data_IF_998890450982
#
_entry.id   IF_998890450982
#
_cell.length_a   1.000
_cell.length_b   1.000
_cell.length_c   1.000
_cell.angle_alpha   90.00
_cell.angle_beta   90.00
_cell.angle_gamma   90.00
#
_symmetry.space_group_name_H-M   'P 1'
#
loop_
_entity.id
_entity.type
_entity.pdbx_description
1 polymer ?
#
# COMPACT_ATOMS: atom_id res chain seq x y z
N UNK A 1 -13.42 -3.12 -12.72
CA UNK A 1 -12.86 -2.21 -13.29
C UNK A 1 -12.10 -2.92 -14.18
N UNK A 2 -11.78 -2.44 -15.55
CA UNK A 2 -11.04 -2.88 -16.73
C UNK A 2 -9.41 -1.76 -16.12
N UNK A 3 -8.72 -2.64 -16.38
CA UNK A 3 -7.31 -2.07 -16.84
C UNK A 3 -6.71 -2.14 -14.98
N UNK A 4 -7.18 -2.21 -14.07
CA UNK A 4 -6.78 -2.21 -12.55
C UNK A 4 -5.87 -3.15 -12.75
N UNK A 5 -4.77 -2.80 -12.12
CA UNK A 5 -4.20 -4.41 -11.75
C UNK A 5 -3.59 -4.30 -10.16
N UNK A 6 -3.03 -5.43 -10.07
CA UNK A 6 -2.28 -5.51 -8.82
C UNK A 6 -1.54 -6.54 -8.54
N UNK A 7 -0.78 -6.40 -7.58
CA UNK A 7 0.58 -7.48 -7.47
C UNK A 7 0.34 -8.83 -6.98
N UNK A 8 0.70 -9.70 -7.76
CA UNK A 8 -0.19 -10.99 -7.41
C UNK A 8 0.68 -11.63 -6.21
N UNK A 9 1.66 -11.47 -6.24
CA UNK A 9 2.07 -12.24 -4.98
C UNK A 9 1.89 -12.07 -3.61
N UNK A 10 0.98 -10.08 -3.31
CA UNK A 10 1.07 -9.75 -2.29
C UNK A 10 -0.90 -10.31 -2.05
N UNK A 11 -1.45 -10.06 -3.46
CA UNK A 11 -2.60 -10.31 -3.29
C UNK A 11 -2.80 -12.00 -2.68
N UNK A 12 -2.08 -12.76 -3.79
CA UNK A 12 -1.99 -14.31 -3.15
C UNK A 12 -1.97 -14.65 -1.55
N UNK A 13 -1.09 -13.95 -0.92
CA UNK A 13 -0.64 -13.67 0.37
C UNK A 13 -1.85 -13.47 1.44
N UNK A 14 -2.25 -12.40 0.97
CA UNK A 14 -3.78 -12.39 1.98
C UNK A 14 -4.65 -13.24 1.48
N UNK A 15 -4.95 -13.64 0.03
CA UNK A 15 -6.40 -14.56 -0.47
C UNK A 15 -6.17 -15.64 -0.59
N UNK A 16 -5.19 -16.06 -0.68
CA UNK A 16 -5.04 -17.69 -0.73
C UNK A 16 -4.15 -18.07 0.09
N UNK A 17 -4.23 -17.51 1.63
CA UNK A 17 -3.65 -18.23 2.99
C UNK A 17 -5.25 -18.37 3.91
N UNK A 18 -4.89 -19.13 5.11
CA UNK A 18 -5.69 -18.68 5.97
C UNK A 18 -6.04 -17.19 6.84
N UNK A 19 -5.06 -16.71 6.35
CA UNK A 19 -5.07 -14.95 7.30
C UNK A 19 -6.58 -14.67 6.65
N UNK A 20 -7.01 -14.33 5.40
CA UNK A 20 -8.10 -14.03 5.00
C UNK A 20 -9.25 -14.46 5.36
N UNK A 21 -9.50 -15.98 5.62
CA UNK A 21 -10.73 -16.77 5.99
C UNK A 21 -10.37 -16.27 7.88
N UNK A 22 -9.55 -16.13 9.03
CA UNK A 22 -9.40 -16.42 9.85
C UNK A 22 -9.62 -14.39 10.07
N UNK A 23 -9.24 -13.49 9.56
CA UNK A 23 -10.00 -12.28 9.81
C UNK A 23 -11.63 -12.06 9.76
N UNK A 24 -12.39 -12.12 8.89
CA UNK A 24 -13.55 -12.59 8.17
C UNK A 24 -14.28 -13.20 9.34
N UNK A 25 -13.73 -14.11 9.73
CA UNK A 25 -14.03 -15.09 11.25
C UNK A 25 -13.97 -14.00 12.19
N UNK A 26 -12.85 -13.42 12.63
CA UNK A 26 -13.03 -13.09 14.10
C UNK A 26 -13.33 -11.80 13.84
N UNK A 27 -13.87 -10.88 12.64
CA UNK A 27 -14.70 -9.81 12.58
C UNK A 27 -16.09 -9.74 12.67
N UNK A 28 -16.49 -10.91 12.01
CA UNK A 28 -17.87 -11.39 11.85
C UNK A 28 -17.96 -11.84 13.38
N UNK A 29 -17.28 -12.35 14.10
CA UNK A 29 -17.75 -12.51 15.77
C UNK A 29 -17.96 -11.37 16.44
N UNK A 30 -16.91 -10.70 15.88
CA UNK A 30 -17.16 -9.27 17.02
C UNK A 30 -18.34 -8.97 16.54
N UNK A 31 -18.37 -8.20 15.51
CA UNK A 31 -19.92 -7.68 15.01
C UNK A 31 -20.88 -8.27 15.68
N UNK A 32 -21.19 -9.76 15.58
CA UNK A 32 -22.29 -10.77 15.99
C UNK A 32 -22.65 -10.36 17.59
N UNK A 33 -21.53 -9.68 18.58
CA UNK A 33 -21.44 -9.22 19.62
C UNK A 33 -21.42 -8.01 19.68
N UNK A 34 -21.32 -6.90 19.50
CA UNK A 34 -21.11 -5.71 19.20
C UNK A 34 -21.74 -4.40 18.38
N UNK A 35 -22.89 -5.57 17.37
CA UNK A 35 -23.27 -4.50 16.16
C UNK A 35 -21.77 -4.56 15.20
N UNK A 36 -22.26 -3.34 14.67
CA UNK A 36 -21.35 -2.06 13.95
C UNK A 36 -20.66 -2.05 14.59
N UNK A 37 -18.89 -2.10 13.39
CA UNK A 37 -17.21 -1.90 14.47
C UNK A 37 -16.94 -0.75 13.51
N UNK A 38 -16.08 0.12 13.99
CA UNK A 38 -15.21 0.83 12.86
C UNK A 38 -13.86 -0.50 13.15
N UNK A 39 -13.02 -0.43 12.01
CA UNK A 39 -11.97 -1.29 11.88
C UNK A 39 -10.75 -1.02 11.22
N UNK A 40 -9.98 -0.87 12.34
CA UNK A 40 -8.37 -0.39 12.30
C UNK A 40 -7.49 -1.54 11.62
N UNK A 41 -7.48 -1.58 10.31
CA UNK A 41 -6.31 -2.71 9.80
C UNK A 41 -4.96 -2.01 9.73
N UNK A 42 -3.87 -2.61 10.23
CA UNK A 42 -2.74 -2.40 9.63
C UNK A 42 -1.51 -3.20 9.62
N UNK A 43 -0.31 -2.78 9.21
CA UNK A 43 0.74 -4.01 8.98
C UNK A 43 1.88 -3.12 8.69
N UNK A 44 2.97 -3.78 8.53
CA UNK A 44 4.74 -3.24 8.24
C UNK A 44 4.88 -4.39 7.35
N UNK A 45 5.63 -3.56 5.95
CA UNK A 45 6.07 -3.95 4.67
C UNK A 45 5.25 -4.93 4.10
N UNK A 46 5.30 -6.18 3.88
CA UNK A 46 4.58 -6.87 3.19
C UNK A 46 3.12 -7.20 4.22
N UNK A 47 3.52 -6.86 5.38
CA UNK A 47 1.55 -6.97 5.84
C UNK A 47 1.30 -5.95 6.04
N UNK A 48 1.80 -4.72 5.43
CA UNK A 48 1.40 -3.53 4.86
C UNK A 48 0.40 -3.85 3.80
N UNK A 49 1.11 -4.43 2.77
CA UNK A 49 0.37 -4.62 1.39
C UNK A 49 -0.69 -5.65 1.93
N UNK A 50 -0.78 -6.42 2.58
CA UNK A 50 -1.69 -7.74 2.82
C UNK A 50 -3.18 -6.67 3.47
N UNK A 51 -2.43 -5.79 4.83
CA UNK A 51 -3.84 -4.85 5.71
C UNK A 51 -4.24 -3.96 4.67
N UNK A 52 -4.09 -3.34 3.46
CA UNK A 52 -4.81 -2.93 2.78
C UNK A 52 -5.55 -3.90 1.64
N UNK A 53 -5.31 -4.81 1.29
CA UNK A 53 -6.06 -6.03 0.63
C UNK A 53 -6.88 -6.55 1.85
N UNK A 54 -7.03 -6.51 2.95
CA UNK A 54 -7.93 -6.98 3.87
C UNK A 54 -8.63 -5.88 4.21
N UNK A 55 -8.35 -4.44 4.40
CA UNK A 55 -9.36 -3.38 4.40
C UNK A 55 -10.14 -2.95 3.12
N UNK A 56 -9.49 -3.80 1.78
CA UNK A 56 -10.48 -3.40 0.70
C UNK A 56 -11.54 -4.61 0.45
N UNK A 57 -10.90 -6.13 1.23
CA UNK A 57 -11.94 -6.95 1.21
C UNK A 57 -13.36 -6.93 2.14
N UNK A 58 -12.63 -6.50 3.48
CA UNK A 58 -13.71 -6.43 3.99
C UNK A 58 -14.72 -5.10 3.72
N UNK A 59 -14.69 -3.60 3.46
CA UNK A 59 -14.76 -2.94 2.75
C UNK A 59 -15.96 -3.25 1.32
N UNK A 60 -15.64 -4.06 0.46
CA UNK A 60 -16.48 -4.58 -0.70
C UNK A 60 -17.14 -5.81 -0.69
N UNK A 61 -16.29 -6.70 0.73
CA UNK A 61 -17.13 -8.17 0.44
C UNK A 61 -17.64 -8.64 1.42
N UNK A 62 -17.89 -7.79 2.88
CA UNK A 62 -18.01 -7.74 4.38
C UNK A 62 -18.57 -6.65 4.50
N UNK A 63 -19.14 -5.51 4.13
CA UNK A 63 -20.30 -4.84 4.39
C UNK A 63 -19.46 -3.95 5.72
N UNK A 64 -18.17 -3.74 5.90
CA UNK A 64 -17.94 -2.93 6.86
C UNK A 64 -18.20 -1.40 6.98
N UNK A 65 -18.56 -0.78 6.87
CA UNK A 65 -18.81 0.31 7.17
C UNK A 65 -17.93 1.96 7.12
N UNK A 66 -17.28 1.53 7.84
CA UNK A 66 -15.83 2.62 8.66
C UNK A 66 -14.87 1.34 9.08
N UNK A 67 -13.64 1.21 7.70
CA UNK A 67 -12.57 0.64 7.61
C UNK A 67 -11.48 1.91 7.46
N UNK A 68 -10.59 2.27 8.69
CA UNK A 68 -8.89 2.93 8.04
C UNK A 68 -7.93 1.81 7.94
N UNK A 69 -7.07 2.12 7.38
CA UNK A 69 -6.24 1.17 6.85
C UNK A 69 -4.40 2.32 7.15
N UNK A 70 -3.86 1.92 7.95
CA UNK A 70 -2.67 2.83 8.78
C UNK A 70 -1.53 1.54 8.21
N UNK A 71 -0.75 2.15 7.29
CA UNK A 71 0.34 0.83 7.41
C UNK A 71 2.32 1.93 7.40
N UNK A 72 2.70 0.91 7.47
CA UNK A 72 3.90 1.28 8.28
C UNK A 72 4.87 0.83 6.99
N UNK A 73 5.94 1.45 6.14
CA UNK A 73 7.15 0.98 4.91
C UNK A 73 6.06 -0.43 3.91
N UNK A 74 5.31 0.00 3.76
CA UNK A 74 4.69 -0.35 2.64
C UNK A 74 5.28 -0.68 1.19
N UNK A 75 4.97 -1.58 0.50
CA UNK A 75 5.73 -1.28 -0.71
C UNK A 75 4.10 -1.31 -1.71
N UNK A 76 4.64 -0.80 -3.23
CA UNK A 76 2.91 -0.48 -4.12
C UNK A 76 2.66 -1.79 -4.24
N UNK A 77 0.84 -1.66 -4.16
CA UNK A 77 0.61 -2.83 -4.37
C UNK A 77 -0.53 -3.24 -5.89
N UNK A 78 -0.53 -1.96 -6.42
CA UNK A 78 -1.54 -2.27 -7.56
C UNK A 78 -0.68 -0.87 -8.57
N UNK A 79 -1.33 -0.80 -9.38
CA UNK A 79 -1.53 0.46 -10.61
C UNK A 79 -2.12 1.77 -10.29
N UNK A 80 -1.84 2.81 -10.93
CA UNK A 80 -2.62 4.11 -10.75
C UNK A 80 -4.16 3.82 -10.68
N UNK A 81 -4.75 3.10 -11.55
CA UNK A 81 -5.65 2.71 -11.75
C UNK A 81 -6.27 2.18 -10.64
N UNK A 82 -6.06 0.67 -10.20
CA UNK A 82 -5.98 0.53 -8.68
C UNK A 82 -5.45 1.39 -7.33
N UNK A 83 -4.91 1.86 -7.48
CA UNK A 83 -4.64 3.32 -6.99
C UNK A 83 -6.46 4.01 -6.53
N UNK A 84 -6.41 4.68 -7.58
CA UNK A 84 -7.53 5.28 -7.38
C UNK A 84 -9.03 5.18 -7.22
N UNK A 85 -9.39 3.76 -7.47
CA UNK A 85 -10.30 3.13 -7.20
C UNK A 85 -10.21 2.68 -6.14
N UNK A 86 -9.20 2.07 -5.23
CA UNK A 86 -8.82 1.60 -3.81
C UNK A 86 -9.36 3.11 -2.34
N UNK A 87 -8.53 3.84 -3.18
CA UNK A 87 -8.93 5.51 -2.22
C UNK A 87 -10.03 5.69 -2.11
N UNK A 88 -11.13 5.41 -3.53
CA UNK A 88 -12.52 5.93 -3.58
C UNK A 88 -13.27 4.98 -2.21
N UNK A 89 -12.74 3.69 -2.14
CA UNK A 89 -13.28 2.94 -1.32
C UNK A 89 -13.02 3.30 0.07
N UNK A 90 -11.88 3.16 0.07
CA UNK A 90 -10.79 3.22 1.47
C UNK A 90 -10.45 4.71 1.86
N UNK A 91 -11.30 6.04 1.89
CA UNK A 91 -10.51 7.49 2.11
C UNK A 91 -9.91 7.60 3.00
N UNK A 92 -9.72 6.60 4.64
CA UNK A 92 -9.02 6.52 5.48
C UNK A 92 -8.04 5.89 5.62
N UNK A 93 -7.21 5.97 4.64
CA UNK A 93 -5.84 4.88 4.11
C UNK A 93 -4.93 5.68 4.14
N UNK A 94 -3.62 5.24 4.88
CA UNK A 94 -2.27 6.76 5.66
C UNK A 94 -1.34 5.32 5.51
N UNK A 95 -0.44 5.80 4.66
CA UNK A 95 1.11 4.97 4.67
C UNK A 95 1.94 5.68 5.36
N UNK A 96 2.86 5.33 6.12
CA UNK A 96 4.09 5.70 6.62
C UNK A 96 4.96 5.37 6.43
N UNK A 97 6.10 6.34 5.52
CA UNK A 97 7.13 5.76 5.35
C UNK A 97 8.47 6.12 6.44
N UNK A 98 9.72 5.41 6.63
CA UNK A 98 10.72 6.28 6.94
C UNK A 98 11.73 6.26 6.51
N UNK A 99 12.71 7.55 6.87
CA UNK A 99 14.15 8.17 6.25
C UNK A 99 14.07 7.26 4.86
N UNK A 100 15.00 7.14 4.56
CA UNK A 100 15.19 6.33 3.52
C UNK A 100 15.32 4.60 2.83
N UNK A 101 13.55 3.99 3.58
CA UNK A 101 13.50 2.87 3.77
C UNK A 101 13.00 2.67 2.57
N UNK A 102 13.48 1.44 1.96
CA UNK A 102 13.81 0.99 0.41
C UNK A 102 12.39 0.26 -0.40
N UNK A 103 11.74 -0.47 0.92
CA UNK A 103 10.29 -1.08 0.80
C UNK A 103 9.43 -0.41 0.33
N UNK A 104 9.28 1.15 0.56
CA UNK A 104 8.24 1.45 0.16
C UNK A 104 8.11 1.85 -1.50
N UNK A 105 9.79 1.79 -1.82
CA UNK A 105 10.14 2.02 -3.40
C UNK A 105 10.04 0.67 -4.36
N UNK A 106 9.62 -0.06 -3.90
CA UNK A 106 9.71 -1.55 -4.46
C UNK A 106 8.25 -1.55 -4.76
N UNK A 107 7.42 -2.30 -5.52
CA UNK A 107 8.43 -2.68 -7.22
C UNK A 107 8.51 -1.14 -7.80
N UNK A 108 9.28 -0.81 -8.45
CA UNK A 108 9.86 0.25 -9.00
C UNK A 108 8.84 1.61 -9.78
N UNK A 109 8.60 2.13 -9.56
CA UNK A 109 7.65 3.62 -10.34
C UNK A 109 8.41 3.22 -11.12
N UNK A 110 7.67 3.49 -12.98
CA UNK A 110 8.30 4.17 -14.06
C UNK A 110 7.08 5.64 -14.79
N UNK A 111 7.62 6.61 -14.33
CA UNK A 111 7.08 7.70 -15.02
C UNK A 111 7.24 7.66 -16.43
N UNK A 112 7.84 7.06 -16.89
CA UNK A 112 7.71 6.79 -18.74
C UNK A 112 6.41 5.75 -18.98
N UNK A 113 6.02 5.10 -18.51
CA UNK A 113 4.89 4.28 -18.81
C UNK A 113 3.72 4.01 -17.36
N UNK A 114 3.15 5.08 -17.36
CA UNK A 114 2.60 5.33 -16.56
C UNK A 114 1.43 4.20 -15.99
N UNK A 115 0.73 3.72 -17.21
CA UNK A 115 -0.04 2.62 -16.89
C UNK A 115 0.36 0.92 -16.70
N UNK A 116 1.93 1.10 -17.13
CA UNK A 116 2.17 -0.50 -16.96
C UNK A 116 3.28 -0.18 -15.96
N UNK A 117 2.98 1.00 -14.56
CA UNK A 117 3.85 0.85 -13.74
C UNK A 117 3.06 0.44 -12.70
N UNK A 118 3.72 0.12 -11.16
CA UNK A 118 3.21 0.43 -10.17
C UNK A 118 3.48 1.45 -9.53
N UNK A 119 2.08 1.71 -9.02
CA UNK A 119 1.62 3.20 -8.02
C UNK A 119 1.42 3.10 -7.27
N UNK A 120 1.84 4.14 -6.08
CA UNK A 120 0.67 3.87 -4.49
C UNK A 120 -0.39 4.50 -4.46
N UNK A 121 -0.86 4.35 -2.91
CA UNK A 121 -2.44 4.96 -2.53
C UNK A 121 -1.98 6.19 -2.35
N UNK A 122 -2.64 7.02 -2.58
CA UNK A 122 -2.30 8.55 -1.67
C UNK A 122 -2.26 8.13 -0.12
N UNK A 123 -1.72 9.66 0.62
CA UNK A 123 -1.75 9.84 1.89
C UNK A 123 -0.45 9.31 2.37
N UNK A 124 0.72 9.45 2.02
CA UNK A 124 2.09 9.29 2.74
C UNK A 124 2.09 10.05 3.50
N UNK A 125 2.60 9.83 4.56
CA UNK A 125 3.24 10.61 5.58
C UNK A 125 4.83 10.22 6.03
N UNK A 126 5.46 10.77 5.68
CA UNK A 126 6.73 10.41 5.53
C UNK A 126 7.74 11.15 6.85
N UNK A 127 8.26 10.32 7.51
CA UNK A 127 8.74 10.91 8.88
C UNK A 127 10.59 10.63 8.61
N UNK A 128 11.36 12.10 8.84
CA UNK A 128 12.40 12.07 8.52
C UNK A 128 13.26 12.80 9.63
N UNK A 129 14.71 12.75 9.30
CA UNK A 129 14.99 13.66 10.70
C UNK A 129 16.19 14.39 9.43
N UNK A 130 16.34 15.88 9.94
CA UNK A 130 16.83 17.20 9.49
C UNK A 130 17.52 17.52 10.58
N UNK A 131 19.06 17.73 9.92
CA UNK A 131 20.25 18.10 10.80
C UNK A 131 19.61 19.81 10.74
N UNK A 132 19.91 20.72 12.08
CA UNK A 132 20.18 22.12 11.85
C UNK A 132 21.00 22.30 13.47
N UNK A 133 22.09 22.50 12.62
CA UNK A 133 23.25 23.12 13.45
C UNK A 133 24.38 21.70 13.91
N UNK A 134 24.19 21.68 14.73
CA UNK A 134 24.79 20.38 16.05
C UNK A 134 23.40 19.17 16.11
N UNK A 135 22.40 19.69 16.00
CA UNK A 135 21.50 18.78 16.30
C UNK A 135 21.00 18.11 15.53
N UNK A 136 20.22 17.22 16.00
CA UNK A 136 18.98 16.39 14.98
C UNK A 136 17.46 16.39 15.34
N UNK A 137 16.69 16.63 14.04
CA UNK A 137 15.38 16.60 14.86
C UNK A 137 14.31 16.26 13.90
N UNK A 138 13.74 15.32 14.27
CA UNK A 138 12.46 14.31 13.77
C UNK A 138 11.59 15.37 13.23
N UNK A 139 11.20 15.08 12.12
CA UNK A 139 10.40 16.09 11.41
C UNK A 139 9.48 14.72 10.34
N UNK A 140 8.09 15.20 10.52
CA UNK A 140 7.15 14.52 9.15
C UNK A 140 6.33 15.78 8.30
N UNK A 141 6.56 14.84 7.26
CA UNK A 141 5.60 15.66 6.18
C UNK A 141 4.76 15.21 5.78
N UNK A 142 3.31 15.71 5.33
CA UNK A 142 2.21 14.62 4.60
C UNK A 142 2.33 15.72 3.79
N UNK A 143 2.26 14.30 2.55
CA UNK A 143 3.01 14.29 1.28
C UNK A 143 1.57 14.44 0.25
N UNK A 144 1.67 14.88 -1.03
CA UNK A 144 0.60 15.14 -1.50
C UNK A 144 -0.55 13.85 -2.10
N UNK A 145 -1.62 14.71 -2.37
CA UNK A 145 -2.81 12.95 -2.84
C UNK A 145 -2.53 12.49 -4.02
N UNK A 146 -1.42 12.53 -4.62
CA UNK A 146 -0.62 11.89 -5.78
C UNK A 146 -0.43 10.22 -5.99
N UNK A 147 -0.04 10.10 -4.56
CA UNK A 147 0.51 8.77 -4.00
C UNK A 147 2.22 8.69 -4.54
N UNK A 148 2.73 9.27 -5.63
CA UNK A 148 3.69 9.45 -5.88
C UNK A 148 5.09 10.82 -5.65
N UNK A 149 4.35 11.67 -4.97
CA UNK A 149 4.84 12.47 -4.69
C UNK A 149 6.69 12.99 -4.17
N UNK A 150 6.84 13.73 -5.50
CA UNK A 150 8.33 13.41 -5.74
C UNK A 150 9.38 14.44 -4.29
N UNK A 151 8.70 15.16 -3.47
CA UNK A 151 9.34 15.72 -2.43
C UNK A 151 9.09 15.11 -1.03
N UNK A 152 8.52 14.19 -1.51
CA UNK A 152 8.54 12.82 -0.16
C UNK A 152 9.53 12.00 -0.11
N UNK A 153 9.03 10.61 0.46
CA UNK A 153 10.35 9.22 0.33
C UNK A 153 10.71 9.39 -0.90
N UNK A 154 9.91 9.53 -1.97
CA UNK A 154 10.29 9.34 -3.29
C UNK A 154 11.35 10.18 -3.81
N UNK A 155 11.74 11.33 -3.37
CA UNK A 155 12.68 11.93 -3.72
C UNK A 155 14.11 11.36 -3.51
N UNK A 156 14.43 10.43 -2.17
CA UNK A 156 15.72 9.71 -1.86
C UNK A 156 16.13 8.71 -2.99
N UNK A 157 14.92 8.12 -3.53
CA UNK A 157 14.86 6.78 -4.74
C UNK A 157 15.94 7.68 -5.68
N UNK A 158 15.54 8.50 -6.10
CA UNK A 158 16.29 9.15 -7.09
C UNK A 158 17.56 9.52 -6.84
N UNK A 159 17.95 10.21 -5.76
CA UNK A 159 19.27 9.98 -5.93
C UNK A 159 20.36 8.73 -5.09
N UNK A 160 19.18 7.85 -5.00
CA UNK A 160 20.49 6.62 -4.64
C UNK A 160 20.34 6.26 -5.85
N UNK A 161 19.42 5.93 -6.88
CA UNK A 161 19.25 5.19 -8.49
C UNK A 161 20.38 5.75 -9.61
N UNK A 162 21.32 6.94 -9.13
CA UNK A 162 22.39 7.18 -9.84
C UNK A 162 23.79 6.12 -9.15
N UNK A 163 23.37 5.70 -8.27
CA UNK A 163 24.94 5.14 -7.27
C UNK A 163 24.75 3.79 -7.23
N UNK A 164 23.89 2.92 -6.90
CA UNK A 164 23.94 1.58 -6.39
C UNK A 164 22.94 0.77 -6.87
N UNK A 165 22.50 1.09 -8.14
CA UNK A 165 21.67 0.15 -9.14
C UNK A 165 22.06 -0.61 -9.84
N UNK A 166 23.71 -0.98 -9.79
CA UNK A 166 23.94 -1.45 -10.86
C UNK A 166 24.50 -3.00 -10.42
N UNK A 167 24.28 -3.40 -9.45
CA UNK A 167 24.65 -5.11 -8.66
C UNK A 167 23.42 -5.49 -8.08
N UNK A 168 22.13 -5.26 -8.12
CA UNK A 168 21.25 -6.31 -7.78
C UNK A 168 20.42 -6.64 -8.66
N UNK A 169 20.90 -8.48 -8.95
CA UNK A 169 20.05 -9.04 -10.03
C UNK A 169 18.91 -8.91 -10.09
N UNK A 170 17.43 -8.00 -10.51
CA UNK A 170 16.15 -8.00 -10.51
C UNK A 170 15.96 -9.85 -11.21
N UNK A 171 15.61 -10.98 -10.15
CA UNK A 171 14.50 -11.31 -10.45
C UNK A 171 13.47 -10.92 -10.17
N UNK A 172 13.21 -10.60 -12.14
CA UNK A 172 11.52 -10.37 -12.10
C UNK A 172 10.81 -11.38 -11.85
N UNK A 173 9.83 -11.20 -10.90
CA UNK A 173 9.06 -11.90 -10.45
C UNK A 173 7.48 -11.21 -11.44
N UNK A 174 7.51 -11.79 -12.54
CA UNK A 174 6.16 -11.14 -13.57
C UNK A 174 5.11 -10.69 -12.94
N UNK A 175 5.04 -9.11 -13.49
CA UNK A 175 4.09 -8.83 -12.83
C UNK A 175 2.97 -9.46 -14.04
N UNK A 176 2.13 -10.61 -13.57
CA UNK A 176 0.91 -10.99 -14.28
C UNK A 176 -0.24 -10.09 -13.98
N UNK A 177 -0.74 -9.48 -15.64
CA UNK A 177 -1.99 -9.04 -15.35
C UNK A 177 -3.20 -9.74 -14.14
N UNK A 178 -3.52 -9.24 -13.29
CA UNK A 178 -4.72 -9.86 -13.00
C UNK A 178 -6.25 -8.99 -13.20
N UNK A 179 -7.26 -9.18 -13.54
CA UNK A 179 -8.35 -8.67 -13.48
C UNK A 179 -8.77 -8.53 -12.42
N UNK A 180 -8.77 -7.19 -11.65
CA UNK A 180 -9.62 -6.95 -10.02
C UNK A 180 -11.02 -7.23 -10.41
N UNK A 181 -11.66 -7.49 -11.59
CA UNK A 181 -13.03 -8.65 -11.96
C UNK A 181 -13.27 -9.39 -10.82
N UNK A 182 -12.19 -9.87 -10.59
CA UNK A 182 -12.08 -11.29 -9.89
C UNK A 182 -12.15 -10.99 -8.04
N UNK A 183 -12.41 -9.33 -7.53
CA UNK A 183 -13.02 -8.94 -6.56
C UNK A 183 -14.35 -8.72 -6.57
N UNK A 184 -14.86 -9.18 -7.19
CA UNK A 184 -16.40 -9.20 -7.62
C UNK A 184 -16.91 -10.15 -6.31
N UNK A 185 -17.71 -9.89 -5.84
CA UNK A 185 -18.70 -11.23 -4.87
C UNK A 185 -19.08 -12.36 -5.54
N UNK A 186 -18.33 -13.48 -5.34
CA UNK A 186 -19.05 -14.79 -5.11
C UNK A 186 -19.77 -15.04 -4.07
#
# INVERSE_FOLDING_TARGET
MPDAMVHHGFYSAYHNTTIRSGVISAVNRARAFYGDLDIMVTGHSMGGAMAAFCGLDLKVNHDAKNVMVLTFGQPRIGNAVFSSYYIDLIPNTFRITNHHDIVPHLPPYYSLFPRKTYHHTPREVWLYSVQMDSLLYDAEKICDETGEDPDCSRYLSLLQSFGHWMFIPLNYAEARNYDVATLAPY
#
